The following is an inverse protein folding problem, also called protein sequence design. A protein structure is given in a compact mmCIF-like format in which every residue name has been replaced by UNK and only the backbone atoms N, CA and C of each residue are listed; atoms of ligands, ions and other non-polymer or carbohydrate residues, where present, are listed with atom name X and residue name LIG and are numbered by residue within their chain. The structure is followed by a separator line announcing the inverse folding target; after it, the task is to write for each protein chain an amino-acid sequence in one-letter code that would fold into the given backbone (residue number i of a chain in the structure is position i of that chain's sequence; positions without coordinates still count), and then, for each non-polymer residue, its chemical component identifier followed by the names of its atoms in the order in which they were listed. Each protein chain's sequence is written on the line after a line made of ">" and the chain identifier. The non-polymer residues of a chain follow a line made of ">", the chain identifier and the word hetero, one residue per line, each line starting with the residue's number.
data_IF_038133215756
#
_entry.id   IF_038133215756
#
_cell.length_a   1.000
_cell.length_b   1.000
_cell.length_c   1.000
_cell.angle_alpha   90.00
_cell.angle_beta   90.00
_cell.angle_gamma   90.00
#
_symmetry.space_group_name_H-M   'P 1'
#
loop_
_entity.id
_entity.type
_entity.pdbx_description
1 polymer ?
#
# COMPACT_ATOMS: atom_id res chain seq x y z
N UNK A 1 -27.40 11.97 12.11
CA UNK A 1 -25.76 12.26 11.64
C UNK A 1 -25.67 11.50 10.61
N UNK A 2 -25.73 11.32 9.36
CA UNK A 2 -25.27 10.28 8.43
C UNK A 2 -23.97 9.42 8.91
N UNK A 3 -23.74 8.25 9.43
CA UNK A 3 -22.73 7.21 9.29
C UNK A 3 -21.93 7.67 8.79
N UNK A 4 -20.38 7.95 9.09
CA UNK A 4 -19.02 8.02 8.47
C UNK A 4 -18.76 6.79 7.63
N UNK A 5 -18.41 7.09 6.55
CA UNK A 5 -17.98 5.93 5.24
C UNK A 5 -16.87 5.63 5.65
N UNK A 6 -16.54 4.21 5.80
CA UNK A 6 -15.27 3.59 6.19
C UNK A 6 -14.49 3.33 5.70
N UNK A 7 -13.19 3.35 5.87
CA UNK A 7 -11.93 2.80 5.05
C UNK A 7 -11.46 2.19 5.54
N UNK A 8 -10.83 1.56 4.71
CA UNK A 8 -9.65 0.38 5.25
C UNK A 8 -7.99 0.66 4.64
N UNK A 9 -7.22 0.79 4.77
CA UNK A 9 -5.72 0.73 4.46
C UNK A 9 -4.62 0.30 4.78
N UNK A 10 -3.78 -0.14 4.20
CA UNK A 10 -2.60 -1.09 5.13
C UNK A 10 -1.50 -1.24 4.06
N UNK A 11 -0.30 -0.92 4.97
CA UNK A 11 1.21 -0.78 4.17
C UNK A 11 2.15 -2.59 4.98
N UNK A 12 2.31 -3.06 4.00
CA UNK A 12 3.17 -3.82 4.29
C UNK A 12 4.53 -3.51 5.23
N UNK A 13 5.17 -4.23 6.40
CA UNK A 13 6.23 -3.99 7.39
C UNK A 13 7.73 -4.43 6.35
N UNK A 14 7.59 -4.45 5.04
CA UNK A 14 8.47 -4.54 4.08
C UNK A 14 10.26 -3.77 4.24
N UNK A 15 9.92 -3.16 5.46
CA UNK A 15 11.32 -2.13 5.54
C UNK A 15 10.85 -0.74 6.12
N UNK A 16 11.97 0.17 6.34
CA UNK A 16 11.57 1.44 6.76
C UNK A 16 10.70 1.67 5.82
N UNK A 17 9.65 3.39 5.46
CA UNK A 17 8.85 4.04 5.24
C UNK A 17 9.69 4.87 4.72
N UNK A 18 9.34 5.16 3.13
CA UNK A 18 10.11 6.01 2.41
C UNK A 18 9.52 7.34 2.26
N UNK A 19 9.83 8.47 1.35
CA UNK A 19 9.26 9.95 1.29
C UNK A 19 8.49 9.50 0.48
N UNK A 20 8.40 8.44 -0.70
CA UNK A 20 7.17 7.79 -1.58
C UNK A 20 6.01 7.00 -0.68
N UNK A 21 6.73 6.39 -0.24
CA UNK A 21 5.41 6.08 1.22
C UNK A 21 4.82 7.02 1.92
N UNK A 22 5.29 7.80 1.93
CA UNK A 22 4.59 9.65 3.06
C UNK A 22 3.61 10.15 2.05
N UNK A 23 4.35 10.70 0.91
CA UNK A 23 3.33 11.01 -0.27
C UNK A 23 2.30 10.65 -1.27
N UNK A 24 2.56 9.18 -0.94
CA UNK A 24 1.81 8.22 -1.45
C UNK A 24 0.68 8.20 -0.89
N UNK A 25 0.57 8.09 0.45
CA UNK A 25 -0.22 7.33 1.35
C UNK A 25 -0.18 7.76 2.99
N UNK A 26 0.74 7.90 3.34
CA UNK A 26 0.23 8.48 4.89
C UNK A 26 -0.24 10.02 4.55
N UNK A 27 0.20 10.92 4.33
CA UNK A 27 -0.17 12.15 3.85
C UNK A 27 -1.75 12.30 3.97
N UNK A 28 -2.03 11.42 2.50
CA UNK A 28 -3.82 11.22 2.22
C UNK A 28 -4.17 10.92 3.85
N UNK A 29 -3.79 9.55 3.90
CA UNK A 29 -4.70 8.87 5.25
C UNK A 29 -4.85 9.91 6.63
N UNK A 30 -3.98 11.01 6.45
CA UNK A 30 -3.68 12.52 7.47
C UNK A 30 -5.04 12.87 7.31
N UNK A 31 -5.16 13.37 5.85
CA UNK A 31 -6.30 13.82 5.65
C UNK A 31 -7.87 13.58 6.06
N UNK A 32 -8.16 12.59 5.68
CA UNK A 32 -9.02 11.33 5.37
C UNK A 32 -9.61 11.44 6.90
N UNK A 33 -8.26 11.23 7.85
CA UNK A 33 -8.57 10.74 9.51
C UNK A 33 -10.28 11.87 10.27
N UNK A 34 -10.37 12.82 10.07
CA UNK A 34 -11.40 13.80 10.30
C UNK A 34 -13.16 13.83 9.86
N UNK A 35 -13.37 13.13 8.03
CA UNK A 35 -14.16 13.00 7.49
C UNK A 35 -14.81 11.43 7.21
N UNK A 36 -13.35 10.23 7.80
CA UNK A 36 -14.38 9.02 7.43
C UNK A 36 -13.57 8.55 9.08
N UNK A 37 -14.31 7.23 8.71
CA UNK A 37 -13.94 6.14 9.82
C UNK A 37 -12.67 4.99 9.29
N UNK A 38 -11.53 5.37 9.60
CA UNK A 38 -10.43 4.87 9.22
C UNK A 38 -9.71 4.00 10.17
N UNK A 39 -9.57 2.70 9.13
CA UNK A 39 -8.87 1.80 9.46
C UNK A 39 -7.47 1.47 9.36
N UNK A 40 -6.72 1.64 9.66
CA UNK A 40 -4.88 1.32 9.25
C UNK A 40 -4.51 0.32 10.26
N UNK A 41 -4.07 -0.75 8.73
CA UNK A 41 -3.39 -1.89 8.99
C UNK A 41 -2.00 -1.92 9.18
N UNK A 42 -1.09 -2.69 9.97
CA UNK A 42 0.15 -3.05 9.66
C UNK A 42 0.11 -4.53 8.69
N UNK A 43 0.34 -4.82 7.32
CA UNK A 43 -0.14 -6.19 6.74
C UNK A 43 0.91 -6.77 6.44
N UNK A 44 1.59 -7.30 8.31
CA UNK A 44 2.40 -8.55 8.42
C UNK A 44 2.05 -9.90 7.82
N UNK A 45 0.72 -9.98 7.54
CA UNK A 45 0.81 -11.58 6.50
C UNK A 45 1.34 -11.23 5.48
N UNK A 46 0.51 -10.39 4.49
CA UNK A 46 1.09 -10.27 3.64
C UNK A 46 2.65 -10.10 3.05
N UNK A 47 3.31 -10.04 3.96
CA UNK A 47 4.34 -10.04 4.15
C UNK A 47 5.71 -10.69 3.90
N UNK A 48 4.95 -11.84 4.65
CA UNK A 48 5.68 -13.44 4.37
C UNK A 48 5.31 -14.21 3.51
N UNK A 49 4.08 -13.83 2.14
CA UNK A 49 4.78 -14.23 1.02
C UNK A 49 6.10 -14.65 0.57
N UNK A 50 7.05 -13.68 1.05
CA UNK A 50 8.47 -13.49 1.02
C UNK A 50 8.77 -13.84 2.07
N UNK A 51 9.68 -14.84 2.12
CA UNK A 51 10.55 -14.97 3.54
C UNK A 51 11.26 -13.94 4.18
N UNK A 52 10.82 -13.95 5.29
CA UNK A 52 11.00 -12.83 6.44
C UNK A 52 12.15 -13.59 7.27
N UNK A 53 12.53 -13.14 8.32
CA UNK A 53 13.22 -13.30 9.41
C UNK A 53 12.16 -12.97 10.53
N UNK A 54 11.76 -13.60 11.45
CA UNK A 54 10.18 -13.35 12.50
C UNK A 54 11.16 -12.55 13.37
N UNK A 55 11.82 -12.19 14.03
CA UNK A 55 12.64 -11.18 14.85
C UNK A 55 12.54 -10.01 14.04
N UNK A 56 12.73 -9.68 13.23
CA UNK A 56 12.61 -8.43 12.25
C UNK A 56 11.54 -7.92 11.40
N UNK A 57 10.95 -9.02 10.81
CA UNK A 57 9.44 -8.78 10.65
C UNK A 57 8.51 -7.97 12.30
N UNK A 58 8.96 -8.73 12.83
CA UNK A 58 8.30 -8.39 14.44
C UNK A 58 8.71 -6.53 14.46
N UNK A 59 9.70 -6.62 14.87
CA UNK A 59 10.71 -5.05 15.35
C UNK A 59 9.86 -4.04 14.21
N UNK A 60 9.84 -4.58 12.62
CA UNK A 60 9.28 -3.61 11.74
C UNK A 60 7.78 -3.54 11.59
N UNK A 61 7.42 -4.06 11.94
CA UNK A 61 5.57 -3.97 12.56
C UNK A 61 5.16 -2.76 13.52
N UNK A 62 5.71 -2.91 14.25
CA UNK A 62 5.79 -2.22 15.82
C UNK A 62 6.62 -0.99 15.22
N UNK A 63 7.38 -1.17 14.44
CA UNK A 63 8.41 0.60 14.18
C UNK A 63 7.40 1.10 13.12
N UNK A 64 6.92 0.33 12.29
CA UNK A 64 6.06 1.01 11.15
C UNK A 64 4.64 1.88 12.00
N UNK A 65 4.30 0.97 13.18
CA UNK A 65 2.86 1.76 13.60
C UNK A 65 3.36 3.02 14.45
N UNK A 66 4.69 3.25 14.77
CA UNK A 66 5.10 4.11 15.39
C UNK A 66 5.37 5.27 14.49
N UNK A 67 5.52 4.84 13.10
CA UNK A 67 5.53 5.87 12.33
C UNK A 67 4.90 6.33 11.79
N UNK A 68 4.01 5.73 11.69
CA UNK A 68 2.32 6.41 11.26
C UNK A 68 1.74 7.54 12.41
N UNK A 69 1.66 7.08 13.87
CA UNK A 69 1.61 8.18 14.75
C UNK A 69 2.23 9.58 14.45
N UNK A 70 3.94 9.24 14.40
CA UNK A 70 4.80 9.96 13.94
C UNK A 70 4.95 11.20 12.31
N UNK A 71 3.78 11.04 11.78
CA UNK A 71 3.31 10.99 10.85
C UNK A 71 2.15 12.26 10.52
N UNK A 72 1.51 12.12 12.07
CA UNK A 72 0.22 12.46 12.19
C UNK A 72 -1.08 11.83 12.26
N UNK A 73 -0.91 10.58 12.33
CA UNK A 73 -1.82 9.94 12.05
C UNK A 73 -2.38 10.08 14.10
N UNK A 74 -3.93 9.95 14.01
CA UNK A 74 -4.29 10.13 15.92
C UNK A 74 -4.73 8.69 16.14
N UNK A 75 -3.92 8.35 17.32
CA UNK A 75 -4.44 6.82 17.36
C UNK A 75 -5.85 7.00 18.08
N UNK A 76 -6.48 8.35 18.75
CA UNK A 76 -7.61 8.57 19.53
C UNK A 76 -8.64 8.19 18.38
N UNK A 77 -8.59 8.60 16.96
CA UNK A 77 -9.26 9.34 15.82
C UNK A 77 -9.55 8.14 15.46
N UNK A 78 -8.58 7.28 15.13
CA UNK A 78 -8.12 6.09 14.04
C UNK A 78 -8.27 4.53 14.43
N UNK A 79 -8.66 4.05 13.94
CA UNK A 79 -8.31 2.34 14.33
C UNK A 79 -6.64 1.88 13.63
N UNK A 80 -5.83 1.67 14.14
CA UNK A 80 -4.57 0.87 13.57
C UNK A 80 -4.01 -0.10 14.47
N UNK A 81 -3.66 -1.00 13.75
CA UNK A 81 -3.47 -2.13 14.01
C UNK A 81 -2.54 -3.35 13.30
N UNK A 82 -2.20 -4.32 13.93
CA UNK A 82 -1.07 -5.32 13.47
C UNK A 82 -2.28 -6.50 12.65
N UNK A 83 -2.26 -6.72 11.69
CA UNK A 83 -2.98 -7.72 11.00
C UNK A 83 -3.01 -9.31 11.87
N UNK A 84 -2.05 -9.78 11.75
CA UNK A 84 -2.01 -10.81 12.26
C UNK A 84 -2.52 -11.36 14.23
N UNK A 85 -2.49 -10.15 14.26
CA UNK A 85 -3.48 -9.85 15.83
C UNK A 85 -4.62 -10.12 15.85
N UNK A 86 -5.45 -10.20 14.74
CA UNK A 86 -6.80 -10.46 14.13
C UNK A 86 -7.11 -11.75 13.54
N UNK A 87 -7.02 -13.07 14.25
CA UNK A 87 -7.21 -14.24 13.56
C UNK A 87 -8.10 -14.29 12.06
N UNK A 88 -9.66 -13.69 12.18
CA UNK A 88 -10.08 -13.57 11.69
C UNK A 88 -9.92 -13.22 10.33
N UNK A 89 -9.23 -12.18 9.50
CA UNK A 89 -8.34 -12.12 8.62
C UNK A 89 -7.65 -13.62 7.91
N UNK A 90 -7.02 -14.16 8.38
CA UNK A 90 -7.17 -15.53 8.04
C UNK A 90 -8.54 -16.66 7.94
N UNK A 91 -9.06 -16.87 8.72
CA UNK A 91 -10.18 -17.15 8.93
C UNK A 91 -11.27 -16.75 7.40
N UNK A 92 -11.60 -15.83 7.43
CA UNK A 92 -12.37 -15.05 6.11
C UNK A 92 -11.47 -15.32 5.01
N UNK A 93 -10.45 -15.14 4.97
CA UNK A 93 -9.56 -15.74 4.02
C UNK A 93 -9.90 -17.19 3.03
N UNK A 94 -9.80 -17.96 4.18
CA UNK A 94 -10.10 -19.67 3.52
C UNK A 94 -11.73 -19.28 3.40
N UNK A 95 -12.66 -18.84 3.88
CA UNK A 95 -13.59 -18.71 3.37
C UNK A 95 -14.26 -18.04 2.31
N UNK A 96 -13.74 -17.03 1.66
CA UNK A 96 -13.55 -16.30 0.54
C UNK A 96 -12.81 -16.90 -0.41
N UNK A 97 -11.85 -17.61 -0.17
CA UNK A 97 -11.08 -18.90 -1.09
C UNK A 97 -11.81 -19.87 -1.46
N UNK A 98 -12.65 -20.26 -1.00
CA UNK A 98 -13.51 -21.28 -1.73
C UNK A 98 -15.00 -20.68 -2.32
N UNK A 99 -15.34 -19.14 -2.48
CA UNK A 99 -16.19 -18.87 -3.40
C UNK A 99 -15.14 -17.43 -4.35
N UNK A 100 -13.90 -17.98 -4.38
CA UNK A 100 -12.87 -17.62 -5.42
C UNK A 100 -12.89 -17.95 -6.68
N UNK A 101 -12.74 -17.93 -7.95
CA UNK A 101 -12.73 -18.78 -8.96
C UNK A 101 -11.07 -18.71 -9.21
N UNK A 102 -10.39 -19.90 -9.53
CA UNK A 102 -8.78 -20.16 -10.06
C UNK A 102 -8.15 -19.30 -10.98
N UNK A 103 -9.43 -18.95 -12.19
CA UNK A 103 -9.05 -18.48 -13.70
C UNK A 103 -8.83 -16.71 -13.23
N UNK A 104 -9.51 -16.49 -11.94
CA UNK A 104 -9.46 -14.43 -11.59
C UNK A 104 -7.83 -14.56 -10.70
N UNK A 105 -8.15 -15.43 -10.01
CA UNK A 105 -6.42 -15.29 -9.39
C UNK A 105 -5.31 -15.75 -10.75
N UNK A 106 -5.73 -16.20 -11.38
CA UNK A 106 -4.30 -16.65 -12.77
C UNK A 106 -4.40 -15.92 -13.09
N UNK A 107 -5.46 -14.94 -13.42
CA UNK A 107 -5.60 -13.26 -14.35
C UNK A 107 -4.79 -12.20 -13.61
N UNK A 108 -4.79 -12.08 -12.34
CA UNK A 108 -4.16 -11.11 -11.72
C UNK A 108 -2.49 -10.61 -12.03
N UNK A 109 -2.44 -9.65 -12.56
CA UNK A 109 -1.52 -8.85 -13.04
C UNK A 109 0.01 -8.69 -12.27
N UNK A 110 -0.45 -8.32 -11.10
CA UNK A 110 0.62 -8.30 -9.61
C UNK A 110 1.03 -9.91 -9.28
N UNK A 111 0.12 -11.00 -9.37
CA UNK A 111 0.64 -12.47 -9.61
C UNK A 111 1.72 -12.54 -10.42
N UNK A 112 1.49 -12.44 -11.50
CA UNK A 112 2.39 -12.50 -12.67
C UNK A 112 3.72 -11.93 -12.85
N UNK A 113 3.80 -11.03 -12.50
CA UNK A 113 4.34 -9.67 -12.14
C UNK A 113 5.48 -10.55 -10.95
N UNK A 114 5.55 -10.91 -9.72
CA UNK A 114 5.81 -11.10 -9.04
C UNK A 114 6.27 -12.87 -8.84
N UNK A 115 5.64 -13.46 -10.14
CA UNK A 115 6.03 -14.76 -10.19
C UNK A 115 7.16 -14.48 -11.09
N UNK A 116 7.33 -13.73 -12.00
CA UNK A 116 8.48 -13.86 -12.79
C UNK A 116 9.67 -13.55 -12.00
N UNK A 117 9.56 -12.59 -11.19
CA UNK A 117 10.56 -12.17 -10.36
C UNK A 117 11.22 -13.07 -9.18
N UNK A 118 9.94 -14.03 -8.93
CA UNK A 118 10.52 -15.28 -8.14
C UNK A 118 10.53 -16.27 -8.47
N UNK A 119 11.00 -16.36 -9.52
CA UNK A 119 10.43 -17.73 -10.70
C UNK A 119 10.88 -19.37 -10.35
N UNK A 120 11.92 -19.19 -9.15
CA UNK A 120 12.28 -20.14 -8.49
C UNK A 120 11.47 -21.07 -7.20
N UNK A 121 10.80 -19.81 -6.73
CA UNK A 121 10.11 -19.96 -5.47
C UNK A 121 8.25 -18.74 -5.33
N UNK A 122 7.71 -20.15 -6.36
CA UNK A 122 6.42 -19.23 -6.42
C UNK A 122 5.62 -20.38 -5.40
N UNK A 123 4.91 -19.51 -4.49
CA UNK A 123 3.82 -20.23 -3.30
C UNK A 123 2.45 -20.41 -3.70
N UNK A 124 2.12 -21.31 -3.04
CA UNK A 124 0.66 -20.87 -2.96
C UNK A 124 0.23 -19.47 -2.10
N UNK A 125 0.83 -19.07 -1.22
CA UNK A 125 0.50 -17.55 -0.86
C UNK A 125 0.71 -16.57 -1.94
N UNK A 126 1.48 -16.56 -2.40
CA UNK A 126 1.94 -15.66 -3.44
C UNK A 126 0.82 -15.68 -4.64
N UNK A 127 -0.32 -16.92 -4.94
CA UNK A 127 -1.00 -16.79 -5.84
C UNK A 127 -2.49 -16.52 -4.97
N UNK A 128 -2.60 -16.98 -3.77
CA UNK A 128 -3.96 -16.60 -2.95
C UNK A 128 -4.07 -15.15 -1.93
N UNK A 129 -3.10 -14.79 -1.81
CA UNK A 129 -2.68 -13.32 -1.44
C UNK A 129 -3.71 -12.50 -1.57
N UNK A 130 -4.29 -12.00 -3.10
CA UNK A 130 -5.37 -11.15 -3.29
C UNK A 130 -6.57 -11.67 -2.67
N UNK A 131 -6.71 -12.65 -2.27
CA UNK A 131 -7.78 -13.37 -1.19
C UNK A 131 -8.27 -12.89 0.65
N UNK A 132 -6.67 -12.58 0.58
CA UNK A 132 -6.47 -12.18 2.10
C UNK A 132 -6.65 -10.88 1.97
N UNK A 133 -6.64 -10.37 1.31
CA UNK A 133 -6.83 -8.94 0.62
C UNK A 133 -8.53 -8.23 0.84
N UNK A 134 -8.68 -9.51 -0.06
CA UNK A 134 -10.63 -9.25 0.16
C UNK A 134 -10.74 -9.57 1.46
N UNK A 135 -10.10 -10.42 2.16
CA UNK A 135 -10.70 -10.75 3.88
C UNK A 135 -10.07 -9.02 4.41
N UNK A 136 -9.17 -8.54 4.40
CA UNK A 136 -8.85 -7.69 5.60
C UNK A 136 -9.80 -6.28 5.10
N UNK A 137 -10.52 -6.09 3.68
CA UNK A 137 -11.17 -5.48 3.23
C UNK A 137 -12.89 -5.61 3.74
N UNK A 138 -13.20 -6.77 3.32
CA UNK A 138 -14.76 -6.99 3.76
C UNK A 138 -14.60 -7.39 4.70
N UNK A 139 -13.65 -7.81 6.07
CA UNK A 139 -13.99 -8.22 7.53
C UNK A 139 -14.64 -7.06 8.00
N UNK A 140 -14.39 -6.00 7.73
CA UNK A 140 -14.73 -4.31 8.23
C UNK A 140 -15.93 -3.97 7.93
N UNK A 141 -16.54 -4.74 6.78
CA UNK A 141 -17.53 -3.51 6.01
C UNK A 141 -17.02 -2.30 5.17
N UNK A 142 -16.11 -2.34 4.59
CA UNK A 142 -14.87 -0.98 4.53
C UNK A 142 -15.80 -0.42 2.83
N UNK A 143 -16.50 0.63 2.99
CA UNK A 143 -17.01 1.65 1.81
C UNK A 143 -15.90 1.55 0.67
N UNK A 144 -14.85 2.15 1.24
CA UNK A 144 -13.31 2.80 0.79
C UNK A 144 -12.81 1.62 0.77
N UNK A 145 -11.40 1.94 -0.23
CA UNK A 145 -10.11 1.29 -0.30
C UNK A 145 -9.67 2.59 -1.04
N UNK A 146 -8.44 3.21 0.05
CA UNK A 146 -7.37 3.87 -1.01
C UNK A 146 -6.30 3.39 -1.75
N UNK A 147 -5.96 3.34 -2.82
CA UNK A 147 -5.38 2.72 -3.53
C UNK A 147 -4.71 2.85 -4.93
N UNK A 148 -3.72 2.81 -5.08
CA UNK A 148 -2.84 3.18 -6.16
C UNK A 148 -3.38 2.69 -7.49
N UNK A 149 -2.96 3.06 -8.79
CA UNK A 149 -3.43 2.68 -10.20
C UNK A 149 -3.13 1.32 -10.22
N UNK A 150 -2.22 0.55 -9.68
CA UNK A 150 -1.99 -0.98 -9.86
C UNK A 150 -2.51 -1.63 -8.61
N UNK A 151 -3.72 -1.40 -8.09
CA UNK A 151 -4.11 -2.05 -7.13
C UNK A 151 -5.80 -2.18 -7.39
N UNK A 152 -6.18 -1.26 -8.20
CA UNK A 152 -7.57 -1.50 -8.75
C UNK A 152 -8.10 -2.75 -9.07
N UNK A 153 -7.49 -3.37 -9.25
CA UNK A 153 -7.59 -4.79 -9.88
C UNK A 153 -7.89 -5.76 -8.42
N UNK A 154 -7.30 -5.72 -7.78
CA UNK A 154 -7.29 -6.39 -6.25
C UNK A 154 -8.75 -5.90 -5.65
N UNK A 155 -9.16 -4.68 -6.13
CA UNK A 155 -10.17 -4.04 -5.09
C UNK A 155 -11.37 -4.61 -5.67
N UNK A 156 -11.29 -4.53 -7.49
CA UNK A 156 -12.11 -5.42 -8.19
C UNK A 156 -12.61 -6.40 -8.18
N UNK A 157 -11.12 -7.52 -7.82
CA UNK A 157 -11.48 -9.41 -7.89
C UNK A 157 -12.24 -9.11 -6.08
N UNK A 158 -11.83 -7.88 -5.07
CA UNK A 158 -12.47 -8.04 -3.65
C UNK A 158 -14.33 -7.94 -4.38
N UNK A 159 -14.63 -6.76 -4.57
CA UNK A 159 -16.12 -6.78 -5.30
C UNK A 159 -16.48 -7.58 -5.97
N UNK A 160 -15.94 -8.83 -6.62
CA UNK A 160 -16.29 -9.75 -7.66
C UNK A 160 -16.43 -10.92 -6.64
N UNK A 161 -15.86 -11.22 -5.49
CA UNK A 161 -15.64 -11.74 -4.57
C UNK A 161 -17.16 -11.77 -3.47
N UNK A 162 -17.26 -10.80 -3.27
CA UNK A 162 -17.73 -9.80 -2.22
C UNK A 162 -19.74 -10.53 -2.71
N UNK A 163 -19.72 -10.07 -4.53
CA UNK A 163 -21.03 -9.64 -4.83
C UNK A 163 -21.08 -11.11 -5.07
N UNK A 164 -20.31 -12.12 -5.14
CA UNK A 164 -21.11 -13.64 -5.35
C UNK A 164 -21.01 -14.34 -4.34
N UNK A 165 -20.08 -13.95 -2.99
CA UNK A 165 -21.25 -14.57 -1.34
C UNK A 165 -22.25 -13.98 -1.56
N UNK A 166 -22.89 -12.70 -1.35
CA UNK A 166 -23.91 -12.14 -1.51
C UNK A 166 -25.06 -12.27 -2.24
N UNK A 167 -25.12 -13.01 -3.48
CA UNK A 167 -25.82 -13.74 -3.93
C UNK A 167 -26.08 -14.98 -3.41
N UNK A 168 -25.41 -15.54 -2.77
CA UNK A 168 -25.74 -16.60 -1.79
C UNK A 168 -26.09 -16.22 -0.54
N UNK A 169 -25.87 -15.23 0.43
CA UNK A 169 -26.27 -14.84 1.35
C UNK A 169 -25.91 -13.19 1.02
N UNK A 170 -27.47 -13.08 0.95
CA UNK A 170 -28.11 -11.96 1.16
C UNK A 170 -27.10 -10.74 1.71
N UNK A 171 -27.25 -9.43 1.75
CA UNK A 171 -26.77 -8.48 2.51
C UNK A 171 -25.34 -8.73 3.15
N UNK A 172 -24.52 -9.60 3.04
CA UNK A 172 -23.27 -9.69 4.13
C UNK A 172 -22.22 -8.97 4.11
N UNK A 173 -21.86 -8.70 2.88
CA UNK A 173 -20.67 -7.63 2.48
C UNK A 173 -21.08 -6.55 2.13
N UNK A 174 -20.86 -5.82 2.30
CA UNK A 174 -20.31 -4.07 1.74
C UNK A 174 -19.74 -4.32 0.33
N UNK A 175 -20.07 -3.59 -0.75
CA UNK A 175 -19.22 -3.92 -2.01
C UNK A 175 -18.34 -2.58 -1.87
N UNK A 176 -17.24 -2.73 -1.68
CA UNK A 176 -16.04 -1.85 -1.60
C UNK A 176 -15.35 -1.21 -3.16
N UNK A 177 -15.63 0.24 -2.58
CA UNK A 177 -15.06 1.22 -3.97
C UNK A 177 -13.55 1.53 -4.21
N UNK A 178 -12.77 1.54 -5.11
CA UNK A 178 -11.56 1.96 -5.33
C UNK A 178 -11.38 3.34 -5.19
N UNK A 179 -10.73 4.33 -4.07
CA UNK A 179 -10.61 5.75 -3.56
C UNK A 179 -9.02 5.96 -4.21
N UNK A 180 -9.52 6.84 -5.24
CA UNK A 180 -7.62 7.52 -5.80
C UNK A 180 -8.00 8.64 -5.07
N UNK A 181 -6.89 8.69 -4.22
CA UNK A 181 -7.09 10.39 -3.45
C UNK A 181 -6.29 11.49 -4.69
N UNK A 182 -7.08 12.62 -4.88
CA UNK A 182 -6.70 13.50 -5.43
C UNK A 182 -5.48 13.77 -5.49
N UNK A 183 -4.85 14.16 -3.99
CA UNK A 183 -3.17 14.59 -3.62
C UNK A 183 -2.38 12.69 -3.48
N UNK A 184 -1.99 12.29 -4.60
CA UNK A 184 -1.12 11.17 -4.40
C UNK A 184 0.09 11.47 -5.52
N UNK A 185 0.82 11.33 -4.95
CA UNK A 185 1.89 12.55 -5.63
C UNK A 185 2.84 11.05 -6.25
N UNK A 186 3.20 10.55 -7.16
CA UNK A 186 4.48 9.06 -7.78
C UNK A 186 5.75 9.93 -7.40
N UNK A 187 6.22 9.59 -6.35
CA UNK A 187 7.61 9.77 -6.02
C UNK A 187 8.63 9.20 -6.56
N UNK A 188 9.40 9.65 -7.62
CA UNK A 188 10.52 8.92 -8.71
C UNK A 188 11.76 8.50 -7.74
N UNK A 189 12.27 8.02 -8.18
CA UNK A 189 13.78 7.68 -7.54
C UNK A 189 14.49 9.07 -7.73
N UNK A 190 15.63 9.37 -6.62
CA UNK A 190 16.57 10.69 -7.02
C UNK A 190 17.60 10.38 -8.08
N UNK A 191 17.72 9.08 -7.90
CA UNK A 191 18.97 8.77 -9.06
C UNK A 191 18.43 8.21 -10.35
N UNK A 192 17.12 7.98 -10.46
CA UNK A 192 17.00 7.52 -11.79
C UNK A 192 15.18 7.33 -11.75
N UNK A 193 14.95 8.49 -12.10
CA UNK A 193 14.06 9.38 -12.01
C UNK A 193 12.72 8.80 -13.06
N UNK A 194 13.16 7.91 -13.88
CA UNK A 194 12.26 7.24 -14.58
C UNK A 194 11.65 6.11 -13.95
N UNK A 195 12.51 5.39 -13.14
CA UNK A 195 11.73 4.52 -11.92
C UNK A 195 10.98 4.87 -10.32
N UNK A 196 9.89 4.66 -10.52
CA UNK A 196 9.19 4.95 -8.93
C UNK A 196 10.28 4.92 -8.03
N UNK A 197 10.58 5.51 -6.76
CA UNK A 197 11.31 5.46 -5.56
C UNK A 197 10.87 4.27 -4.88
N UNK A 198 12.25 3.32 -4.81
CA UNK A 198 11.94 2.25 -4.04
C UNK A 198 12.85 1.60 -3.29
N UNK A 199 12.74 0.55 -1.96
CA UNK A 199 13.70 0.60 -1.01
C UNK A 199 14.73 -0.21 -1.84
N UNK A 200 14.50 -1.09 -3.06
CA UNK A 200 15.71 -2.00 -3.20
C UNK A 200 16.84 -1.03 -3.80
N UNK A 201 16.76 0.32 -4.48
CA UNK A 201 17.51 1.57 -4.71
C UNK A 201 17.89 2.34 -3.57
N UNK A 202 18.22 2.06 -2.58
CA UNK A 202 19.08 2.82 -1.30
C UNK A 202 19.38 4.46 -1.89
N UNK A 203 20.41 4.51 -2.77
CA UNK A 203 20.96 5.39 -2.84
C UNK A 203 20.07 6.63 -3.79
N UNK A 204 19.07 6.15 -4.45
CA UNK A 204 17.89 7.06 -5.28
C UNK A 204 16.78 6.86 -4.03
N UNK A 205 16.50 6.83 -2.67
CA UNK A 205 15.46 6.46 -1.74
C UNK A 205 15.92 7.16 -0.63
N UNK A 206 15.03 8.19 -0.61
CA UNK A 206 14.80 9.08 0.88
C UNK A 206 13.78 8.03 1.89
N UNK A 207 14.26 7.70 3.11
CA UNK A 207 13.75 7.23 4.15
C UNK A 207 13.58 8.21 5.22
N UNK A 208 12.42 7.89 5.94
CA UNK A 208 11.39 8.32 6.90
C UNK A 208 12.75 8.71 7.86
N UNK A 209 13.32 7.86 8.11
CA UNK A 209 14.24 7.79 8.91
C UNK A 209 15.63 8.27 8.94
N UNK A 210 16.30 8.39 8.05
CA UNK A 210 17.27 9.00 7.33
C UNK A 210 17.96 10.26 7.95
N UNK A 211 18.86 10.11 8.60
CA UNK A 211 19.31 11.41 9.25
C UNK A 211 19.57 12.79 8.12
N UNK A 212 19.53 13.74 8.82
CA UNK A 212 19.25 15.31 8.39
C UNK A 212 20.36 15.51 7.08
N UNK A 213 21.59 14.68 7.13
CA UNK A 213 22.78 14.99 6.35
C UNK A 213 22.63 13.85 5.30
N UNK A 214 22.49 12.73 5.35
CA UNK A 214 21.99 11.79 4.59
C UNK A 214 20.79 12.16 3.37
N UNK A 215 19.37 12.81 4.04
CA UNK A 215 18.79 13.07 3.15
C UNK A 215 19.51 14.65 2.48
N UNK A 216 20.02 15.61 2.90
CA UNK A 216 20.51 16.97 2.25
C UNK A 216 21.53 16.07 1.01
N UNK A 217 22.67 15.16 1.61
CA UNK A 217 23.25 14.21 0.17
C UNK A 217 22.63 13.69 -0.78
N UNK A 218 21.57 13.30 -0.33
CA UNK A 218 20.42 12.35 -1.54
C UNK A 218 20.00 13.32 -1.94
N UNK A 219 19.99 14.51 -1.70
CA UNK A 219 19.21 15.36 -2.54
C UNK A 219 20.13 16.13 -3.31
N UNK A 220 21.34 16.56 -3.06
CA UNK A 220 22.48 16.99 -3.36
C UNK A 220 23.05 16.57 -4.94
N UNK A 221 22.46 14.96 -4.43
CA UNK A 221 22.68 14.11 -5.58
C UNK A 221 21.96 13.60 -6.73
N UNK A 222 20.95 13.94 -6.58
CA UNK A 222 19.80 13.72 -7.68
C UNK A 222 20.14 14.61 -8.88
N UNK A 223 19.67 13.34 -10.09
CA UNK A 223 20.09 13.69 -11.25
C UNK A 223 18.77 14.85 -11.89
N UNK A 224 19.70 15.67 -12.24
CA UNK A 224 18.71 17.39 -12.65
C UNK A 224 19.20 16.65 -14.53
N UNK A 225 18.68 17.54 -15.03
CA UNK A 225 19.11 17.86 -16.61
C UNK A 225 20.42 19.23 -16.97
N UNK A 226 20.65 19.38 -17.91
CA UNK A 226 21.67 20.60 -18.40
C UNK A 226 20.80 21.70 -18.61
N UNK A 227 19.73 21.74 -18.53
CA UNK A 227 19.26 23.13 -18.94
C UNK A 227 19.09 23.92 -17.82
N UNK A 228 19.15 25.35 -18.07
CA UNK A 228 19.23 26.37 -16.86
C UNK A 228 17.99 26.50 -16.52
N UNK A 229 16.50 26.33 -16.78
CA UNK A 229 15.05 26.69 -16.53
C UNK A 229 14.82 25.59 -16.13
N UNK A 230 13.87 26.19 -14.94
CA UNK A 230 13.14 24.74 -14.41
C UNK A 230 11.44 25.06 -14.46
N UNK A 231 11.43 24.06 -15.13
CA UNK A 231 9.71 23.72 -15.18
C UNK A 231 9.01 21.95 -15.59
N UNK A 232 7.91 22.03 -14.69
CA UNK A 232 7.37 20.97 -15.08
C UNK A 232 6.89 20.44 -16.06
N UNK A 233 8.39 19.17 -16.97
CA UNK A 233 7.98 18.44 -17.96
C UNK A 233 8.18 16.74 -17.40
N UNK A 234 7.66 16.07 -17.42
CA UNK A 234 8.04 14.54 -17.07
C UNK A 234 8.37 13.82 -18.05
N UNK A 235 8.30 14.01 -19.25
CA UNK A 235 8.87 13.51 -20.54
C UNK A 235 10.65 13.91 -20.58
N UNK A 236 10.64 15.12 -20.76
CA UNK A 236 11.95 15.78 -21.45
C UNK A 236 12.90 16.35 -19.75
N UNK A 237 12.40 16.14 -19.00
CA UNK A 237 13.20 16.62 -17.40
C UNK A 237 12.42 15.99 -16.30
N UNK A 238 12.60 14.48 -16.26
CA UNK A 238 12.24 13.67 -15.48
C UNK A 238 12.60 14.07 -13.56
N UNK A 239 13.77 14.14 -13.70
CA UNK A 239 14.34 14.51 -12.87
C UNK A 239 14.14 16.24 -11.79
N UNK A 240 13.98 16.84 -12.25
CA UNK A 240 13.53 18.20 -12.17
C UNK A 240 12.09 18.50 -12.10
N UNK A 241 11.67 17.45 -12.55
CA UNK A 241 9.83 17.42 -12.37
C UNK A 241 9.73 16.50 -11.01
N UNK A 242 10.32 15.53 -10.68
CA UNK A 242 10.36 15.01 -9.55
C UNK A 242 10.56 15.49 -8.34
N UNK A 243 11.26 16.75 -8.08
CA UNK A 243 12.19 17.43 -7.32
C UNK A 243 10.97 18.45 -7.54
N UNK A 244 10.29 19.06 -8.39
CA UNK A 244 9.00 19.69 -8.03
C UNK A 244 7.60 19.15 -7.54
N UNK A 245 7.46 18.02 -8.02
CA UNK A 245 6.33 17.34 -6.86
C UNK A 245 6.67 16.67 -5.76
N UNK A 246 8.31 16.72 -4.76
CA UNK A 246 8.35 16.58 -4.04
C UNK A 246 8.10 17.85 -3.32
N UNK A 247 9.01 19.10 -4.09
CA UNK A 247 8.63 20.39 -3.05
C UNK A 247 6.30 20.96 -3.04
#
# INVERSE_FOLDING_TARGET
>A
MEAKKRIFSGIQPSGELTLGSYMGALKNWVSLQDEYDCLYCIVDMHAITVRQVPADLRRRSVAQLAQYIACGLDPEKNIMFIQSHVPQHAELSWVLGCYTQFGELSRMTQFKDKAKKHADNITAGLFTYPVLMAADILLYQSDLVPVGDDQRQHVELCRNIATRFNNWFPDTFTLPEAFVPKMGARIMSLGQPENKMSKSEPDGCVFLMDKPEDIMRKFKRAVTDCETAVRYDQQNKPGISNLLTIY
#
